data_IF_140647813988
#
_entry.id   IF_140647813988
#
_cell.length_a   1.000
_cell.length_b   1.000
_cell.length_c   1.000
_cell.angle_alpha   90.00
_cell.angle_beta   90.00
_cell.angle_gamma   90.00
#
_symmetry.space_group_name_H-M   'P 1'
#
loop_
_entity.id
_entity.type
_entity.pdbx_description
1 polymer ?
#
# COMPACT_ATOMS: atom_id res chain seq x y z
N UNK A 1 13.75 66.01 54.61
CA UNK A 1 12.73 65.41 54.67
C UNK A 1 12.08 65.07 53.13
N UNK A 2 12.32 65.79 52.35
CA UNK A 2 11.31 66.29 50.47
C UNK A 2 12.79 64.96 49.95
N UNK A 3 14.22 64.79 50.09
CA UNK A 3 14.79 63.82 49.57
C UNK A 3 14.68 62.57 49.58
N UNK A 4 14.04 61.93 51.30
CA UNK A 4 13.28 60.95 51.47
C UNK A 4 12.43 60.08 51.09
N UNK A 5 11.98 61.24 50.89
CA UNK A 5 10.50 60.68 50.53
C UNK A 5 10.41 60.07 48.88
N UNK A 6 11.50 61.17 48.20
CA UNK A 6 11.36 61.24 46.49
C UNK A 6 12.14 60.13 46.30
N UNK A 7 13.17 59.85 47.37
CA UNK A 7 14.00 58.30 46.96
C UNK A 7 13.27 56.79 47.07
N UNK A 8 12.36 57.14 48.39
CA UNK A 8 11.13 55.87 48.49
C UNK A 8 9.77 55.71 47.88
N UNK A 9 9.59 56.83 47.11
CA UNK A 9 8.31 57.31 45.95
C UNK A 9 9.17 56.23 44.67
N UNK A 10 10.13 56.19 44.55
CA UNK A 10 11.19 56.14 43.23
C UNK A 10 11.51 54.60 43.34
N UNK A 11 11.52 54.19 44.41
CA UNK A 11 11.77 52.79 45.09
C UNK A 11 10.74 52.15 44.90
N UNK A 12 9.36 52.44 45.05
CA UNK A 12 8.20 51.83 45.40
C UNK A 12 7.76 51.89 43.27
N UNK A 13 8.29 52.78 43.08
CA UNK A 13 7.89 52.91 41.24
C UNK A 13 8.76 51.88 40.75
N UNK A 14 9.85 51.78 41.06
CA UNK A 14 10.70 50.62 40.09
C UNK A 14 10.27 49.64 40.86
N UNK A 15 9.92 49.21 42.04
CA UNK A 15 9.61 47.72 42.28
C UNK A 15 8.24 47.61 41.51
N UNK A 16 7.82 48.21 41.55
CA UNK A 16 6.38 48.17 40.37
C UNK A 16 6.22 47.73 39.18
N UNK A 17 7.25 48.76 39.04
CA UNK A 17 7.75 48.64 37.61
C UNK A 17 8.04 47.22 36.74
N UNK A 18 9.38 46.17 37.71
CA UNK A 18 9.58 45.03 37.86
C UNK A 18 8.68 43.98 37.93
N UNK A 19 7.92 44.42 38.94
CA UNK A 19 6.95 43.49 39.22
C UNK A 19 5.95 42.79 37.96
N UNK A 20 5.22 44.55 37.20
CA UNK A 20 4.33 44.46 36.10
C UNK A 20 5.45 43.81 35.13
N UNK A 21 6.54 43.71 34.86
CA UNK A 21 7.61 43.50 33.59
C UNK A 21 7.79 41.62 33.86
N UNK A 22 7.90 41.33 34.94
CA UNK A 22 7.44 40.36 35.50
C UNK A 22 6.26 39.12 35.07
N UNK A 23 5.53 39.80 35.81
CA UNK A 23 3.94 39.18 35.67
C UNK A 23 3.94 38.91 33.77
N UNK A 24 3.92 40.68 33.06
CA UNK A 24 3.60 40.51 32.06
C UNK A 24 5.01 39.39 30.62
N UNK A 25 6.08 39.31 31.68
CA UNK A 25 6.71 38.06 30.55
C UNK A 25 6.46 36.40 30.77
N UNK A 26 5.89 36.19 32.54
CA UNK A 26 5.24 35.53 32.60
C UNK A 26 4.00 34.81 31.70
N UNK A 27 3.18 35.66 31.44
CA UNK A 27 2.01 35.62 31.06
C UNK A 27 2.16 35.65 29.48
N UNK A 28 3.27 35.89 28.62
CA UNK A 28 3.55 36.40 27.67
C UNK A 28 4.15 34.66 27.10
N UNK A 29 4.96 33.79 28.18
CA UNK A 29 5.54 32.93 28.19
C UNK A 29 4.32 31.79 28.25
N UNK A 30 3.45 31.55 28.94
CA UNK A 30 2.29 31.17 29.51
C UNK A 30 0.83 31.39 27.97
N UNK A 31 1.11 31.97 27.68
CA UNK A 31 0.13 32.07 26.46
C UNK A 31 1.07 31.38 25.31
N UNK A 32 2.22 31.87 24.88
CA UNK A 32 2.92 30.77 23.98
C UNK A 32 3.03 29.25 24.14
N UNK A 33 3.49 28.65 25.70
CA UNK A 33 3.36 27.71 26.04
C UNK A 33 1.98 27.09 25.34
N UNK A 34 0.65 27.58 26.01
CA UNK A 34 -0.72 26.94 25.75
C UNK A 34 -0.84 26.76 23.60
N UNK A 35 -0.81 28.03 23.43
CA UNK A 35 -0.35 27.80 21.62
C UNK A 35 0.36 26.76 21.12
N UNK A 36 1.61 26.74 21.95
CA UNK A 36 2.73 25.70 21.10
C UNK A 36 2.18 24.46 21.45
N UNK A 37 1.08 24.14 22.76
CA UNK A 37 0.85 22.84 23.12
C UNK A 37 -0.27 21.97 22.04
N UNK A 38 -0.96 23.38 21.92
CA UNK A 38 -2.01 22.92 20.68
C UNK A 38 -1.66 22.72 19.66
N UNK A 39 -0.31 23.35 19.29
CA UNK A 39 0.02 22.93 17.70
C UNK A 39 1.12 21.77 18.04
N UNK A 40 1.64 21.27 18.67
CA UNK A 40 2.14 20.37 18.95
C UNK A 40 1.75 19.11 18.95
N UNK A 41 0.48 18.99 19.55
CA UNK A 41 -0.66 18.07 19.40
C UNK A 41 -1.26 17.82 18.01
N UNK A 42 -1.48 19.05 17.57
CA UNK A 42 -1.62 18.67 15.31
C UNK A 42 -0.37 17.88 15.27
N UNK A 43 0.54 18.81 15.39
CA UNK A 43 1.63 17.63 14.79
C UNK A 43 1.96 16.06 14.97
N UNK A 44 1.52 15.52 16.41
CA UNK A 44 1.87 14.64 17.01
C UNK A 44 0.26 13.92 16.03
N UNK A 45 -0.74 13.84 16.03
CA UNK A 45 -1.96 13.73 15.66
C UNK A 45 -0.89 13.45 13.72
N UNK A 46 -0.87 14.19 13.19
CA UNK A 46 -0.51 14.75 11.76
C UNK A 46 0.58 13.58 11.41
N UNK A 47 1.71 13.15 12.62
CA UNK A 47 2.46 11.99 12.40
C UNK A 47 1.89 10.95 12.30
N UNK A 48 0.89 10.70 13.25
CA UNK A 48 0.10 9.50 13.18
C UNK A 48 -0.67 8.97 11.46
N UNK A 49 -1.29 10.33 11.15
CA UNK A 49 -2.05 10.26 10.08
C UNK A 49 -0.64 10.20 8.69
N UNK A 50 0.19 10.34 8.53
CA UNK A 50 1.32 10.26 7.83
C UNK A 50 2.56 9.04 8.08
N UNK A 51 2.09 8.21 9.09
CA UNK A 51 2.39 7.01 9.43
C UNK A 51 1.66 5.77 8.61
N UNK A 52 0.18 6.33 8.96
CA UNK A 52 -1.26 5.75 8.13
C UNK A 52 -0.53 5.41 7.00
N UNK A 53 -0.98 6.50 5.88
CA UNK A 53 -0.75 6.86 4.97
C UNK A 53 0.67 6.18 4.10
N UNK A 54 1.64 5.94 5.13
CA UNK A 54 2.55 5.17 4.67
C UNK A 54 2.17 3.21 4.31
N UNK A 55 2.18 3.30 5.16
CA UNK A 55 1.61 2.08 5.23
C UNK A 55 0.29 1.09 4.39
N UNK A 56 -0.66 2.14 4.58
CA UNK A 56 -1.96 2.02 3.82
C UNK A 56 -1.74 2.17 2.34
N UNK A 57 -0.73 2.34 1.85
CA UNK A 57 0.19 2.73 0.49
C UNK A 57 -0.52 1.14 -0.02
N UNK A 58 0.48 0.41 0.21
CA UNK A 58 1.03 -0.63 -0.55
C UNK A 58 -0.34 -1.98 0.39
N UNK A 59 -0.98 -1.78 1.51
CA UNK A 59 -1.76 -2.49 2.22
C UNK A 59 -0.58 -3.38 3.57
N UNK A 60 -1.08 -3.99 4.02
CA UNK A 60 -0.26 -4.92 4.94
C UNK A 60 -0.95 -6.42 4.92
N UNK A 61 0.00 -7.45 4.96
CA UNK A 61 -0.69 -8.80 4.97
C UNK A 61 0.13 -9.01 6.43
N UNK A 62 0.88 -8.73 6.97
CA UNK A 62 1.52 -9.17 8.10
C UNK A 62 2.14 -7.48 9.09
N UNK A 63 1.46 -7.18 10.18
CA UNK A 63 1.90 -6.13 10.66
C UNK A 63 3.34 -6.12 11.15
N UNK A 64 3.41 -7.25 11.56
CA UNK A 64 5.06 -7.36 12.69
C UNK A 64 5.97 -7.56 11.34
N UNK A 65 5.68 -7.85 10.03
CA UNK A 65 7.01 -8.42 9.23
C UNK A 65 7.02 -7.36 8.13
N UNK A 66 6.17 -6.87 8.02
CA UNK A 66 6.07 -5.86 7.01
C UNK A 66 6.03 -4.17 7.68
N UNK A 67 5.66 -4.18 8.50
CA UNK A 67 5.68 -2.58 9.48
C UNK A 67 6.36 -2.75 10.48
N UNK A 68 6.35 -3.20 11.77
CA UNK A 68 7.13 -3.50 12.63
C UNK A 68 9.00 -3.64 12.79
N UNK A 69 8.82 -4.68 11.58
CA UNK A 69 10.49 -4.87 11.88
C UNK A 69 10.96 -4.22 10.70
N UNK A 70 10.04 -3.09 9.55
CA UNK A 70 10.78 -2.59 8.18
C UNK A 70 10.22 -0.90 8.87
N UNK A 71 9.78 -0.79 9.66
CA UNK A 71 9.51 0.97 10.41
C UNK A 71 10.52 1.85 9.80
N UNK A 72 12.38 1.44 9.60
CA UNK A 72 13.17 1.93 9.70
C UNK A 72 13.56 2.26 8.71
N UNK A 73 13.47 1.43 7.65
CA UNK A 73 13.09 1.49 5.84
C UNK A 73 11.95 2.24 5.37
N UNK A 74 10.86 2.07 6.14
CA UNK A 74 9.56 3.15 5.69
C UNK A 74 9.37 4.10 6.44
N UNK A 75 9.87 4.54 7.26
CA UNK A 75 9.70 5.73 7.77
C UNK A 75 11.12 6.61 7.88
N UNK A 76 11.89 6.03 8.01
CA UNK A 76 13.36 6.58 8.20
C UNK A 76 13.62 6.78 9.51
N UNK A 77 15.10 7.40 10.13
CA UNK A 77 15.47 7.32 11.45
C UNK A 77 15.22 8.98 11.47
N UNK A 78 14.91 9.92 11.09
CA UNK A 78 15.15 11.36 11.11
C UNK A 78 13.40 11.74 11.21
N UNK A 79 13.49 12.88 12.05
CA UNK A 79 12.47 13.51 12.41
C UNK A 79 11.52 13.99 11.07
N UNK A 80 10.52 14.63 10.73
CA UNK A 80 10.06 15.00 9.76
C UNK A 80 9.47 16.06 10.05
N UNK A 81 9.73 16.80 8.88
CA UNK A 81 9.04 18.61 9.43
C UNK A 81 7.43 18.68 9.32
N UNK A 82 7.10 19.71 10.03
CA UNK A 82 5.40 19.34 10.18
C UNK A 82 5.57 20.61 9.23
N UNK A 83 5.06 20.50 7.97
CA UNK A 83 5.04 21.71 6.66
C UNK A 83 3.88 22.78 7.27
N UNK A 84 2.60 22.74 7.72
CA UNK A 84 1.74 23.93 8.30
C UNK A 84 2.72 24.98 9.25
N UNK A 85 3.44 24.43 9.94
CA UNK A 85 3.77 25.15 10.90
C UNK A 85 5.68 25.01 11.08
N UNK A 86 6.76 26.26 10.79
CA UNK A 86 7.80 26.51 10.69
C UNK A 86 8.24 26.14 12.37
N UNK A 87 9.54 25.20 12.26
CA UNK A 87 9.91 24.52 13.79
C UNK A 87 9.51 23.41 14.66
N UNK A 88 8.26 23.13 13.72
CA UNK A 88 7.52 21.89 14.42
C UNK A 88 8.32 20.95 13.22
N UNK A 89 8.43 19.50 14.51
CA UNK A 89 9.01 18.25 13.87
C UNK A 89 8.49 17.06 14.39
N UNK A 90 8.25 15.64 13.61
CA UNK A 90 7.69 14.90 14.63
C UNK A 90 8.04 13.80 13.98
N UNK A 91 8.26 12.51 15.41
CA UNK A 91 8.96 10.99 14.98
C UNK A 91 7.61 9.88 15.43
N UNK A 92 8.09 8.90 14.94
CA UNK A 92 6.63 8.38 14.74
C UNK A 92 7.82 6.99 15.04
N UNK A 93 7.19 6.21 16.30
CA UNK A 93 7.68 4.99 16.51
C UNK A 93 6.42 3.73 16.38
N UNK A 94 6.75 2.39 16.15
CA UNK A 94 5.86 1.06 16.01
C UNK A 94 6.15 0.19 16.70
N UNK A 95 4.84 -0.53 17.69
CA UNK A 95 5.14 -1.43 18.28
C UNK A 95 4.21 -2.17 18.15
N UNK A 96 4.40 -3.92 17.92
CA UNK A 96 3.44 -4.91 18.13
C UNK A 96 2.75 -5.05 19.23
N UNK A 97 1.70 -5.44 18.54
CA UNK A 97 0.15 -5.70 19.76
C UNK A 97 0.14 -6.76 20.48
N UNK A 98 -0.70 -7.58 20.87
CA UNK A 98 -0.86 -8.85 20.94
C UNK A 98 -0.98 -10.01 20.56
N UNK A 99 -1.91 -9.74 19.20
CA UNK A 99 -1.93 -10.30 18.17
C UNK A 99 -0.63 -9.87 16.85
N UNK A 100 0.88 -10.01 16.91
CA UNK A 100 1.70 -9.20 16.24
C UNK A 100 1.43 -9.30 14.71
N UNK A 101 0.68 -10.05 14.26
CA UNK A 101 0.04 -10.32 12.35
C UNK A 101 -0.60 -9.42 12.44
N UNK A 102 -1.71 -9.08 13.36
CA UNK A 102 -2.83 -8.02 13.06
C UNK A 102 -2.82 -6.20 13.77
N UNK A 103 -2.09 -6.48 14.68
CA UNK A 103 -2.36 -5.57 15.85
C UNK A 103 -1.23 -4.89 16.15
N UNK A 104 -1.05 -3.48 16.38
CA UNK A 104 -0.24 -3.01 16.52
C UNK A 104 -0.23 -1.23 17.10
N UNK A 105 0.56 -0.45 17.19
CA UNK A 105 0.60 0.55 17.32
C UNK A 105 1.55 1.60 17.16
N UNK A 106 0.93 2.59 17.11
CA UNK A 106 2.05 4.07 16.50
C UNK A 106 2.18 4.74 17.77
N UNK A 107 3.07 5.33 18.31
CA UNK A 107 3.48 6.43 19.14
C UNK A 107 4.09 7.68 18.15
N UNK A 108 3.37 9.19 18.17
CA UNK A 108 4.35 9.83 17.38
C UNK A 108 4.60 10.83 18.96
N UNK A 109 5.78 11.19 18.50
CA UNK A 109 6.30 11.93 19.44
C UNK A 109 6.41 13.69 18.78
N UNK A 110 5.77 14.95 18.93
CA UNK A 110 5.94 16.06 18.80
C UNK A 110 6.92 17.12 19.05
N UNK A 111 7.24 17.62 18.40
CA UNK A 111 8.18 18.99 19.44
C UNK A 111 8.34 20.10 18.58
N UNK A 112 8.35 21.14 19.37
CA UNK A 112 7.85 22.42 18.87
C UNK A 112 8.85 23.30 19.25
N UNK A 113 8.71 24.71 18.84
CA UNK A 113 9.46 25.52 19.21
C UNK A 113 9.65 25.67 20.94
N UNK A 114 11.03 26.13 21.33
CA UNK A 114 11.27 26.42 22.81
C UNK A 114 10.92 25.28 23.99
N UNK A 115 11.16 23.54 23.19
CA UNK A 115 10.89 22.81 23.47
C UNK A 115 9.77 22.21 24.22
N UNK A 116 8.22 22.52 23.51
CA UNK A 116 6.71 22.04 24.06
C UNK A 116 7.35 20.61 23.38
N UNK A 117 6.73 19.95 23.72
CA UNK A 117 6.79 18.26 23.79
C UNK A 117 4.90 17.96 23.24
N UNK A 118 4.95 16.93 22.79
CA UNK A 118 4.02 16.09 22.94
C UNK A 118 4.04 14.47 22.61
N UNK A 119 3.50 13.14 23.34
CA UNK A 119 3.41 12.24 22.84
C UNK A 119 1.39 11.60 22.67
N UNK A 120 1.18 10.96 21.31
CA UNK A 120 0.05 10.57 21.18
C UNK A 120 0.12 9.52 20.49
N UNK A 121 -0.37 8.23 21.23
CA UNK A 121 -0.44 7.07 21.34
C UNK A 121 -2.09 6.75 19.90
N UNK A 122 -1.77 5.73 19.24
CA UNK A 122 -2.88 5.23 17.91
C UNK A 122 -2.67 3.50 17.88
N UNK A 123 -3.53 3.10 18.36
CA UNK A 123 -3.88 1.65 18.59
C UNK A 123 -4.07 1.38 17.03
N UNK A 124 -3.52 0.12 16.50
CA UNK A 124 -3.89 -0.24 14.87
C UNK A 124 -4.48 -1.59 14.92
N UNK A 125 -5.31 -1.76 14.14
CA UNK A 125 -6.02 -2.96 13.62
C UNK A 125 -6.03 -3.48 12.05
N UNK A 126 -5.38 -4.50 11.52
CA UNK A 126 -5.54 -4.49 10.46
C UNK A 126 -7.21 -4.82 9.86
N UNK A 127 -7.55 -4.17 8.76
CA UNK A 127 -9.16 -4.11 8.38
C UNK A 127 -8.79 -5.49 7.77
N UNK A 128 -9.90 -6.18 7.65
CA UNK A 128 -10.53 -7.67 6.99
C UNK A 128 -11.22 -7.13 5.75
N UNK A 129 -10.88 -5.79 5.10
CA UNK A 129 -11.55 -5.93 3.74
C UNK A 129 -10.03 -5.13 3.08
N UNK A 130 -9.80 -5.98 1.74
CA UNK A 130 -8.47 -6.33 0.96
C UNK A 130 -8.32 -4.73 0.83
N UNK A 131 -6.91 -4.12 0.52
CA UNK A 131 -6.41 -2.99 -0.47
C UNK A 131 -7.21 -3.03 -1.72
N UNK A 132 -7.56 -2.06 -2.49
CA UNK A 132 -7.85 -1.98 -3.69
C UNK A 132 -6.74 -2.56 -4.18
N UNK A 133 -6.57 -3.22 -5.29
CA UNK A 133 -5.61 -3.82 -5.96
C UNK A 133 -5.27 -2.04 -6.92
N UNK A 134 -3.65 -2.22 -7.22
CA UNK A 134 -3.54 -0.97 -7.77
C UNK A 134 -4.00 -0.51 -9.55
N UNK A 135 -4.38 -1.59 -9.83
CA UNK A 135 -5.02 -1.91 -11.16
C UNK A 135 -5.16 -3.10 -11.23
N UNK A 136 -5.45 -3.45 -13.23
CA UNK A 136 -5.89 -4.92 -13.42
C UNK A 136 -4.47 -5.24 -13.47
N UNK A 137 -3.45 -4.57 -14.02
CA UNK A 137 -2.22 -5.18 -14.05
C UNK A 137 -1.46 -4.30 -13.11
N UNK A 138 -0.32 -4.68 -12.61
CA UNK A 138 0.53 -4.07 -12.00
C UNK A 138 1.99 -4.49 -11.97
N UNK A 139 2.53 -3.17 -12.65
CA UNK A 139 4.16 -3.16 -13.06
C UNK A 139 5.09 -3.07 -11.69
N UNK A 140 5.81 -3.78 -11.17
CA UNK A 140 5.79 -3.60 -9.87
C UNK A 140 7.62 -3.30 -10.59
N UNK A 141 8.24 -3.31 -11.03
CA UNK A 141 9.72 -3.25 -11.20
C UNK A 141 10.08 -1.04 -11.21
N UNK A 142 10.69 -1.10 -10.75
CA UNK A 142 11.28 0.44 -10.23
C UNK A 142 12.56 1.16 -11.78
N UNK A 143 12.74 -0.02 -12.46
CA UNK A 143 13.45 -0.04 -13.54
C UNK A 143 12.39 -0.03 -14.53
N UNK A 144 13.24 0.13 -15.57
CA UNK A 144 12.05 0.05 -16.65
C UNK A 144 11.93 -1.03 -17.38
N UNK A 145 10.88 -0.96 -17.75
CA UNK A 145 9.76 -1.96 -17.98
C UNK A 145 9.44 -2.35 -18.96
N UNK A 146 10.04 -3.70 -19.80
CA UNK A 146 10.28 -3.81 -21.36
C UNK A 146 8.54 -4.58 -21.76
N UNK A 147 7.77 -3.53 -21.29
CA UNK A 147 6.34 -3.59 -21.48
C UNK A 147 6.30 -3.70 -23.12
N UNK A 148 5.86 -5.08 -23.16
CA UNK A 148 6.01 -5.37 -25.23
C UNK A 148 4.45 -6.12 -25.64
N UNK A 149 3.81 -4.76 -26.40
CA UNK A 149 2.50 -5.49 -27.01
C UNK A 149 2.04 -5.92 -28.70
N UNK A 150 1.98 -6.75 -28.46
CA UNK A 150 2.44 -7.66 -29.77
C UNK A 150 1.39 -8.38 -30.35
N UNK A 151 0.32 -7.40 -31.45
CA UNK A 151 -1.03 -7.96 -31.37
C UNK A 151 -1.97 -7.02 -30.85
N UNK A 152 -3.23 -7.07 -31.45
CA UNK A 152 -4.70 -6.00 -31.34
C UNK A 152 -5.49 -6.94 -30.46
N UNK A 153 -5.13 -8.25 -30.39
CA UNK A 153 -6.57 -9.02 -29.73
C UNK A 153 -6.48 -9.99 -28.26
N UNK A 154 -6.01 -8.31 -27.68
CA UNK A 154 -5.76 -7.89 -25.94
C UNK A 154 -7.22 -7.06 -25.04
N UNK A 155 -7.31 -7.17 -24.21
CA UNK A 155 -7.78 -6.42 -23.67
C UNK A 155 -7.44 -6.39 -21.70
N UNK A 156 -7.35 -5.06 -21.81
CA UNK A 156 -7.09 -4.96 -20.48
C UNK A 156 -7.78 -3.88 -19.11
N UNK A 157 -8.71 -4.64 -18.29
CA UNK A 157 -9.91 -3.44 -17.83
C UNK A 157 -10.13 -3.24 -16.35
N UNK A 158 -9.69 -2.28 -16.33
CA UNK A 158 -9.30 -1.88 -14.75
C UNK A 158 -10.89 -1.35 -14.15
N UNK A 159 -11.93 -1.38 -14.95
CA UNK A 159 -13.40 -1.20 -14.45
C UNK A 159 -13.88 -2.64 -13.95
N UNK A 160 -14.44 -2.88 -12.47
CA UNK A 160 -15.01 -3.81 -11.71
C UNK A 160 -15.82 -4.73 -12.55
N UNK A 161 -15.32 -5.59 -12.78
CA UNK A 161 -15.91 -6.54 -13.33
C UNK A 161 -16.47 -8.17 -12.45
N UNK A 162 -17.27 -8.62 -12.66
CA UNK A 162 -17.83 -9.74 -11.97
C UNK A 162 -17.76 -11.11 -12.61
N UNK A 163 -16.60 -11.60 -11.91
CA UNK A 163 -16.16 -13.16 -12.58
C UNK A 163 -17.29 -13.81 -12.93
N UNK A 164 -18.58 -13.90 -12.82
CA UNK A 164 -19.64 -14.49 -12.81
C UNK A 164 -20.02 -14.03 -14.23
N UNK A 165 -19.69 -12.94 -14.53
CA UNK A 165 -20.24 -11.93 -15.48
C UNK A 165 -21.43 -10.92 -15.25
N UNK A 166 -20.98 -9.71 -16.18
CA UNK A 166 -21.32 -8.01 -15.70
C UNK A 166 -20.70 -7.47 -15.14
N UNK A 167 -20.63 -5.88 -15.06
CA UNK A 167 -20.25 -5.29 -13.88
C UNK A 167 -20.14 -5.40 -12.66
N UNK A 168 -19.25 -5.17 -12.01
CA UNK A 168 -19.40 -4.56 -10.45
C UNK A 168 -19.71 -3.43 -9.69
N UNK A 169 -19.16 -3.61 -8.68
CA UNK A 169 -19.96 -2.13 -8.10
C UNK A 169 -18.69 -1.43 -7.21
N UNK A 170 -17.38 -1.76 -7.30
CA UNK A 170 -16.53 -1.35 -6.91
C UNK A 170 -15.91 0.08 -7.91
N UNK A 171 -14.87 0.65 -7.36
CA UNK A 171 -14.67 2.28 -8.10
C UNK A 171 -13.55 1.67 -9.36
N UNK A 172 -13.37 2.19 -10.48
CA UNK A 172 -12.48 1.72 -11.28
C UNK A 172 -11.19 2.11 -10.81
N UNK A 173 -9.94 1.40 -11.33
CA UNK A 173 -8.58 1.22 -10.54
C UNK A 173 -8.01 1.19 -12.17
N UNK A 174 -7.13 1.40 -12.15
CA UNK A 174 -6.35 1.62 -14.06
C UNK A 174 -5.99 0.46 -14.20
N UNK A 175 -6.47 0.38 -15.66
CA UNK A 175 -5.70 -1.06 -16.19
C UNK A 175 -4.32 -1.58 -16.19
N UNK A 176 -3.94 -0.33 -16.76
CA UNK A 176 -2.21 -0.66 -16.12
C UNK A 176 -1.39 0.45 -14.86
N UNK A 177 -1.17 -0.22 -14.04
CA UNK A 177 -0.68 1.03 -13.03
C UNK A 177 1.32 0.52 -13.18
N UNK A 178 1.43 1.34 -12.69
CA UNK A 178 3.13 1.40 -12.58
C UNK A 178 3.79 2.22 -11.58
N UNK A 179 4.81 2.02 -11.16
CA UNK A 179 5.44 2.21 -9.62
C UNK A 179 5.60 3.62 -10.16
N UNK A 180 6.26 4.27 -11.13
CA UNK A 180 6.76 5.30 -11.55
C UNK A 180 6.53 6.27 -12.81
N UNK A 181 6.54 7.44 -12.70
CA UNK A 181 6.02 7.75 -14.28
C UNK A 181 7.07 7.79 -15.55
N UNK A 182 8.30 7.25 -15.08
CA UNK A 182 9.41 6.54 -16.74
C UNK A 182 8.51 5.71 -16.53
N UNK A 183 8.09 4.54 -16.27
CA UNK A 183 7.77 3.49 -16.44
C UNK A 183 5.96 3.55 -16.84
N UNK A 184 5.35 4.46 -16.70
CA UNK A 184 4.44 4.28 -16.83
C UNK A 184 4.57 5.18 -18.56
N UNK A 185 5.45 6.12 -19.02
CA UNK A 185 5.78 6.64 -20.22
C UNK A 185 6.28 5.50 -21.23
N UNK A 186 7.18 5.00 -20.46
CA UNK A 186 7.07 3.72 -21.41
C UNK A 186 6.15 2.85 -21.93
N UNK A 187 5.60 2.60 -20.79
CA UNK A 187 4.28 1.20 -21.23
C UNK A 187 3.39 2.34 -22.41
N UNK A 188 3.34 3.41 -22.23
CA UNK A 188 2.37 4.06 -22.83
C UNK A 188 3.06 4.49 -24.36
N UNK A 189 4.59 4.64 -24.19
CA UNK A 189 4.89 4.46 -25.91
C UNK A 189 5.01 3.31 -26.37
N UNK A 190 5.13 2.07 -25.42
CA UNK A 190 4.80 0.76 -25.73
C UNK A 190 3.66 -0.05 -26.88
N UNK A 191 2.60 0.78 -26.87
CA UNK A 191 1.46 0.76 -27.06
C UNK A 191 1.28 1.55 -28.56
N UNK A 192 1.11 1.25 -29.39
CA UNK A 192 0.58 1.45 -30.56
C UNK A 192 -1.11 1.77 -30.71
N UNK A 193 -1.04 2.82 -32.00
CA UNK A 193 -2.22 3.86 -31.53
C UNK A 193 -3.42 3.11 -31.41
N UNK A 194 -3.59 1.82 -32.22
CA UNK A 194 -4.47 1.31 -32.48
C UNK A 194 -4.85 0.49 -31.07
N UNK A 195 -3.81 0.00 -30.34
CA UNK A 195 -3.75 -0.51 -28.76
C UNK A 195 -4.40 0.18 -27.60
N UNK A 196 -4.72 1.61 -27.49
CA UNK A 196 -4.34 2.37 -26.84
C UNK A 196 -6.36 2.37 -26.50
N UNK A 197 -7.25 1.63 -27.36
CA UNK A 197 -9.06 1.57 -26.91
C UNK A 197 -8.43 -0.16 -26.14
N UNK A 198 -7.57 -0.38 -26.03
CA UNK A 198 -7.57 -1.92 -25.34
C UNK A 198 -7.63 -2.57 -24.21
N UNK A 199 -6.64 -0.95 -23.48
CA UNK A 199 -6.17 -0.63 -22.00
C UNK A 199 -7.65 0.47 -21.54
N UNK A 200 -8.69 0.16 -21.07
CA UNK A 200 -9.57 0.89 -20.19
C UNK A 200 -9.84 0.71 -18.99
N UNK A 201 -10.80 1.29 -18.32
CA UNK A 201 -10.74 1.82 -16.41
C UNK A 201 -10.38 3.25 -16.41
N UNK A 202 -10.12 3.62 -15.14
CA UNK A 202 -9.34 4.73 -14.49
C UNK A 202 -8.82 5.61 -15.59
N UNK A 203 -9.34 7.00 -15.88
CA UNK A 203 -8.39 7.71 -16.75
C UNK A 203 -8.28 7.58 -17.97
N UNK A 204 -9.28 6.57 -18.42
CA UNK A 204 -9.64 6.15 -19.82
C UNK A 204 -9.97 6.98 -20.50
N UNK A 205 -10.29 7.79 -22.00
CA UNK A 205 -10.47 8.46 -23.03
C UNK A 205 -10.60 8.44 -24.27
N UNK A 206 -11.66 7.89 -24.64
CA UNK A 206 -12.54 7.96 -25.95
C UNK A 206 -11.94 8.70 -27.33
N UNK A 207 -11.62 10.44 -26.32
CA UNK A 207 -11.60 11.54 -27.07
C UNK A 207 -10.43 11.58 -27.92
N UNK A 208 -10.41 12.61 -29.29
CA UNK A 208 -8.96 12.67 -29.86
C UNK A 208 -8.16 13.84 -28.87
N UNK A 209 -7.16 13.10 -28.26
CA UNK A 209 -6.35 12.08 -28.61
C UNK A 209 -6.84 10.50 -27.89
N UNK A 210 -7.02 9.29 -28.16
CA UNK A 210 -7.51 7.99 -27.59
C UNK A 210 -6.33 7.96 -26.22
N UNK A 211 -6.71 8.32 -24.73
CA UNK A 211 -5.41 8.51 -23.53
C UNK A 211 -5.97 6.72 -23.03
N UNK A 212 -5.30 6.05 -23.07
CA UNK A 212 -5.61 4.20 -22.54
C UNK A 212 -4.86 4.67 -21.02
N UNK A 213 -5.70 3.84 -20.07
CA UNK A 213 -5.70 3.02 -18.38
C UNK A 213 -4.38 3.08 -18.50
N UNK A 214 -3.21 3.79 -18.52
CA UNK A 214 -2.28 3.70 -17.79
C UNK A 214 -1.86 4.90 -16.48
N UNK A 215 -1.61 4.42 -15.33
CA UNK A 215 -1.54 5.23 -14.87
C UNK A 215 -0.11 4.98 -13.45
N UNK A 216 0.72 5.75 -13.04
CA UNK A 216 1.28 5.72 -11.82
C UNK A 216 0.80 5.65 -10.52
N UNK A 217 1.33 4.66 -9.87
CA UNK A 217 0.56 4.53 -8.30
C UNK A 217 1.74 3.99 -7.39
N UNK A 218 2.35 5.37 -7.07
CA UNK A 218 4.08 5.71 -5.91
C UNK A 218 3.56 4.99 -4.72
N UNK A 219 1.72 4.80 -4.08
CA UNK A 219 1.98 3.88 -2.91
C UNK A 219 1.60 2.19 -3.02
N UNK A 220 1.58 2.05 -4.60
CA UNK A 220 1.71 0.83 -4.72
C UNK A 220 2.91 -0.34 -4.12
N UNK A 221 2.56 -1.55 -3.79
CA UNK A 221 3.76 -2.29 -3.45
C UNK A 221 5.10 -2.43 -4.32
N UNK A 222 6.65 -1.97 -3.87
CA UNK A 222 7.69 -2.33 -4.39
C UNK A 222 8.19 -3.37 -4.54
N UNK A 223 8.87 -3.91 -5.55
CA UNK A 223 9.88 -5.59 -5.43
C UNK A 223 10.41 -6.08 -4.07
N UNK A 224 10.41 -5.19 -3.02
CA UNK A 224 11.41 -5.80 -2.35
C UNK A 224 10.15 -6.10 -1.03
N UNK A 225 8.51 -4.89 -1.10
CA UNK A 225 7.67 -4.89 -0.10
C UNK A 225 6.96 -6.45 -0.72
N UNK A 226 6.40 -6.77 -2.07
CA UNK A 226 6.03 -7.66 -2.98
C UNK A 226 6.66 -9.33 -2.32
N UNK A 227 8.68 -9.07 -2.18
CA UNK A 227 8.57 -10.28 -2.29
C UNK A 227 8.15 -10.84 -0.88
N UNK A 228 7.82 -9.81 0.07
CA UNK A 228 7.67 -9.78 1.76
C UNK A 228 5.83 -10.22 1.69
N UNK A 229 4.93 -9.36 0.55
CA UNK A 229 3.81 -10.03 0.97
C UNK A 229 3.84 -11.45 0.32
N UNK A 230 4.19 -11.76 -0.52
CA UNK A 230 4.55 -13.48 -1.19
C UNK A 230 5.05 -14.08 -0.02
N UNK A 231 6.07 -13.56 0.52
CA UNK A 231 6.36 -14.57 2.00
C UNK A 231 5.00 -14.93 2.68
N UNK A 232 4.37 -13.72 3.24
CA UNK A 232 3.44 -13.84 4.49
C UNK A 232 2.06 -14.38 3.79
N UNK A 233 1.69 -14.35 2.59
CA UNK A 233 1.00 -15.39 1.42
C UNK A 233 1.22 -16.63 2.03
N UNK A 234 2.85 -17.15 1.45
CA UNK A 234 2.68 -18.25 1.23
C UNK A 234 3.24 -19.36 2.62
N UNK A 235 3.89 -18.59 3.60
CA UNK A 235 3.70 -19.00 5.27
C UNK A 235 2.20 -19.10 5.41
N UNK A 236 0.81 -18.94 5.19
CA UNK A 236 -0.41 -19.03 5.34
C UNK A 236 -0.90 -20.48 4.99
N UNK A 237 -0.02 -21.25 3.71
CA UNK A 237 -0.60 -22.53 4.04
C UNK A 237 -0.16 -23.54 5.13
N UNK A 238 0.26 -22.84 6.27
CA UNK A 238 0.80 -24.00 7.09
C UNK A 238 2.43 -24.75 6.67
N UNK A 239 2.90 -25.11 7.63
CA UNK A 239 3.87 -26.10 7.62
C UNK A 239 3.90 -27.78 8.41
N UNK A 240 3.63 -28.99 7.23
CA UNK A 240 4.13 -28.71 5.26
C UNK A 240 3.09 -27.94 4.66
N UNK A 241 3.24 -27.61 3.82
CA UNK A 241 2.29 -26.52 3.15
C UNK A 241 0.88 -27.28 2.52
N UNK A 242 -0.20 -26.72 2.02
CA UNK A 242 -0.91 -27.03 1.85
C UNK A 242 -1.84 -25.89 0.72
N UNK A 243 -1.83 -26.41 -0.68
CA UNK A 243 -1.32 -27.06 -1.41
C UNK A 243 0.08 -27.29 -1.38
N UNK A 244 0.78 -28.62 -1.66
CA UNK A 244 2.32 -28.71 -1.87
C UNK A 244 2.50 -27.62 -2.95
N UNK A 245 4.30 -27.43 -2.99
CA UNK A 245 4.58 -26.63 -3.77
C UNK A 245 4.85 -27.26 -5.09
N UNK A 246 4.36 -26.47 -6.50
CA UNK A 246 4.53 -27.24 -7.77
C UNK A 246 5.72 -26.62 -8.66
N UNK A 247 6.62 -27.54 -8.42
CA UNK A 247 8.21 -27.31 -9.07
C UNK A 247 8.16 -27.49 -10.75
N UNK A 248 6.85 -28.16 -11.14
CA UNK A 248 6.66 -28.22 -13.01
C UNK A 248 7.12 -27.35 -13.61
N UNK A 249 7.92 -27.32 -14.85
CA UNK A 249 8.00 -26.31 -15.19
C UNK A 249 7.44 -26.24 -16.51
N UNK A 250 7.33 -27.05 -17.35
CA UNK A 250 6.12 -27.77 -18.28
C UNK A 250 4.63 -28.01 -18.24
N UNK A 251 4.03 -27.71 -18.40
CA UNK A 251 2.31 -28.11 -17.54
C UNK A 251 1.77 -28.15 -18.99
N UNK A 252 1.58 -28.99 -19.31
CA UNK A 252 1.11 -29.78 -20.85
C UNK A 252 -0.51 -30.30 -20.89
N UNK A 253 -1.01 -30.60 -18.85
CA UNK A 253 -2.51 -31.11 -18.84
C UNK A 253 -3.59 -29.95 -18.68
N UNK A 254 -4.88 -30.94 -18.34
CA UNK A 254 -5.35 -30.12 -17.83
C UNK A 254 -5.25 -30.58 -16.37
N UNK A 255 -5.15 -28.63 -15.57
CA UNK A 255 -4.63 -28.36 -14.31
C UNK A 255 -6.22 -27.64 -13.57
N UNK A 256 -6.17 -27.99 -12.37
CA UNK A 256 -7.00 -26.90 -11.41
C UNK A 256 -6.26 -26.13 -10.23
N UNK A 257 -5.58 -25.33 -10.35
CA UNK A 257 -5.66 -24.16 -9.13
C UNK A 257 -6.25 -23.52 -7.87
N UNK A 258 -7.16 -24.59 -7.76
CA UNK A 258 -8.31 -24.02 -7.04
C UNK A 258 -9.86 -23.76 -7.26
N UNK A 259 -10.98 -23.44 -6.85
CA UNK A 259 -12.03 -23.13 -7.51
C UNK A 259 -12.99 -22.56 -6.47
N UNK A 260 -14.03 -22.01 -7.43
CA UNK A 260 -14.72 -20.72 -6.49
C UNK A 260 -15.63 -21.05 -5.27
N UNK A 261 -15.56 -22.73 -5.05
CA UNK A 261 -16.42 -22.74 -3.61
C UNK A 261 -15.03 -23.60 -3.02
N UNK A 262 -14.16 -23.33 -3.27
CA UNK A 262 -12.57 -23.68 -2.54
C UNK A 262 -11.28 -22.97 -2.89
N UNK A 263 -11.93 -21.89 -2.95
CA UNK A 263 -10.23 -21.40 -2.98
C UNK A 263 -8.71 -21.77 -2.45
N UNK A 264 -7.49 -21.45 -3.46
CA UNK A 264 -6.21 -22.07 -2.73
C UNK A 264 -5.03 -21.19 -3.56
N UNK A 265 -4.42 -21.05 -2.41
CA UNK A 265 -2.91 -20.20 -2.69
C UNK A 265 -2.09 -21.19 -3.15
N UNK A 266 -1.70 -20.90 -4.61
CA UNK A 266 -1.13 -22.27 -5.42
C UNK A 266 0.46 -21.84 -5.63
N UNK A 267 1.80 -21.94 -5.48
CA UNK A 267 3.06 -22.13 -5.54
C UNK A 267 3.94 -22.92 -6.90
N UNK A 268 3.82 -22.06 -7.58
CA UNK A 268 4.60 -22.65 -8.81
C UNK A 268 6.20 -22.13 -8.46
N UNK A 269 7.02 -23.11 -8.04
CA UNK A 269 8.11 -22.49 -7.11
C UNK A 269 9.39 -23.05 -8.22
N UNK A 270 9.43 -22.85 -9.71
CA UNK A 270 10.56 -23.27 -10.70
C UNK A 270 11.06 -21.42 -10.79
N UNK A 271 12.03 -21.51 -10.27
CA UNK A 271 12.72 -20.33 -10.22
C UNK A 271 13.03 -20.25 -11.62
N UNK A 272 13.47 -20.94 -12.63
CA UNK A 272 13.37 -20.44 -14.02
C UNK A 272 12.37 -20.67 -15.01
N UNK A 273 11.23 -19.99 -14.30
CA UNK A 273 10.27 -20.07 -15.02
C UNK A 273 9.02 -21.46 -15.25
N UNK A 274 8.38 -20.91 -15.42
CA UNK A 274 6.83 -21.84 -15.72
C UNK A 274 5.95 -21.76 -17.14
N UNK A 275 6.14 -22.53 -17.51
CA UNK A 275 5.03 -22.82 -19.15
C UNK A 275 3.70 -23.80 -19.06
N UNK A 276 2.85 -22.66 -19.05
CA UNK A 276 1.13 -23.44 -18.97
C UNK A 276 0.85 -23.51 -20.83
N UNK A 277 1.27 -24.88 -21.57
CA UNK A 277 0.85 -25.12 -22.62
C UNK A 277 -0.56 -25.88 -22.70
N UNK A 278 -0.93 -26.47 -21.43
CA UNK A 278 -2.09 -26.99 -21.16
C UNK A 278 -3.20 -26.03 -20.84
N UNK A 279 -4.62 -26.57 -20.33
CA UNK A 279 -5.70 -26.45 -20.49
C UNK A 279 -5.60 -25.67 -18.53
N UNK A 280 -5.85 -24.80 -18.09
CA UNK A 280 -5.23 -25.22 -16.71
C UNK A 280 -6.82 -23.62 -16.14
N UNK A 281 -6.94 -24.01 -14.99
CA UNK A 281 -7.98 -23.02 -14.40
C UNK A 281 -7.61 -22.96 -12.81
N UNK A 282 -8.21 -22.02 -12.43
CA UNK A 282 -8.08 -21.52 -10.85
C UNK A 282 -8.71 -20.51 -10.17
N UNK A 283 -8.43 -20.55 -8.82
CA UNK A 283 -9.66 -19.65 -8.01
C UNK A 283 -8.89 -19.55 -6.90
N UNK A 284 -8.30 -18.32 -6.67
CA UNK A 284 -7.25 -17.94 -4.97
C UNK A 284 -6.64 -16.80 -5.32
N UNK A 285 -5.20 -17.13 -4.68
CA UNK A 285 -3.89 -16.59 -5.16
C UNK A 285 -2.62 -17.40 -5.95
N UNK A 286 -2.23 -17.34 -7.04
CA UNK A 286 -1.74 -17.97 -7.86
C UNK A 286 -0.48 -17.30 -7.74
N UNK A 287 0.80 -17.71 -6.71
CA UNK A 287 2.45 -17.30 -6.84
C UNK A 287 3.00 -17.74 -8.08
N UNK A 288 4.28 -17.32 -8.38
CA UNK A 288 4.90 -18.11 -9.58
C UNK A 288 6.42 -17.10 -9.30
N UNK A 289 7.41 -18.48 -9.02
CA UNK A 289 9.00 -17.69 -8.02
C UNK A 289 10.03 -17.51 -9.56
N UNK A 290 9.67 -17.67 -11.23
CA UNK A 290 10.00 -16.98 -12.17
C UNK A 290 9.34 -16.28 -12.82
N UNK A 291 9.39 -16.71 -13.97
CA UNK A 291 8.64 -16.27 -15.29
C UNK A 291 7.40 -17.16 -15.61
N UNK A 292 6.60 -16.53 -15.54
CA UNK A 292 5.16 -16.83 -16.15
C UNK A 292 5.18 -17.37 -17.64
N UNK A 293 4.83 -18.41 -18.12
CA UNK A 293 4.53 -18.10 -19.92
C UNK A 293 3.13 -18.66 -19.84
N UNK A 294 2.00 -18.20 -20.53
CA UNK A 294 0.71 -19.22 -20.78
C UNK A 294 0.99 -18.94 -22.09
N UNK A 295 0.73 -20.35 -22.59
CA UNK A 295 0.69 -20.49 -24.06
C UNK A 295 -0.74 -21.28 -24.57
N UNK A 296 -1.30 -22.14 -23.67
CA UNK A 296 -2.58 -22.56 -23.62
C UNK A 296 -3.81 -22.27 -22.75
N UNK A 297 -4.94 -22.61 -22.91
CA UNK A 297 -6.36 -21.33 -22.38
C UNK A 297 -5.71 -21.56 -20.84
N UNK A 298 -5.71 -20.56 -20.08
CA UNK A 298 -5.91 -20.17 -18.85
C UNK A 298 -7.29 -19.06 -18.22
N UNK A 299 -7.47 -19.84 -17.22
CA UNK A 299 -8.72 -18.98 -16.70
C UNK A 299 -8.61 -18.81 -15.06
N UNK A 300 -8.20 -17.89 -14.18
CA UNK A 300 -7.99 -17.43 -13.35
C UNK A 300 -8.39 -16.62 -13.03
N UNK A 301 -9.71 -16.82 -11.02
CA UNK A 301 -10.25 -15.81 -10.99
C UNK A 301 -9.35 -15.43 -9.19
N UNK A 302 -8.74 -14.41 -9.21
CA UNK A 302 -8.15 -13.83 -7.93
C UNK A 302 -7.20 -13.58 -8.26
N UNK A 303 -6.02 -13.38 -7.43
CA UNK A 303 -4.57 -12.54 -7.78
C UNK A 303 -3.53 -13.11 -8.09
N UNK A 304 -2.74 -13.00 -9.25
CA UNK A 304 -1.96 -13.22 -9.39
C UNK A 304 -0.64 -12.66 -9.16
N UNK A 305 0.68 -12.86 -8.52
CA UNK A 305 1.83 -12.44 -8.12
C UNK A 305 3.01 -13.79 -9.15
N UNK A 306 3.83 -12.77 -10.21
CA UNK A 306 4.85 -13.28 -10.84
C UNK A 306 5.91 -12.29 -10.53
N UNK A 307 7.09 -12.81 -9.51
CA UNK A 307 8.38 -11.95 -9.22
C UNK A 307 9.47 -12.39 -10.31
N UNK A 308 8.86 -13.02 -11.66
CA UNK A 308 9.91 -12.56 -13.27
C UNK A 308 8.78 -12.34 -13.98
N UNK A 309 9.07 -12.02 -15.64
CA UNK A 309 8.55 -11.98 -16.28
C UNK A 309 6.96 -12.13 -16.59
N UNK A 310 6.08 -11.74 -16.91
CA UNK A 310 4.77 -12.56 -17.32
C UNK A 310 4.91 -12.29 -18.70
N UNK A 311 4.91 -13.55 -19.47
CA UNK A 311 4.39 -13.48 -21.24
C UNK A 311 3.32 -14.30 -21.88
N UNK A 312 2.42 -13.23 -22.08
CA UNK A 312 1.25 -14.35 -22.75
C UNK A 312 1.63 -14.72 -24.04
N UNK A 313 1.74 -15.61 -24.45
CA UNK A 313 2.14 -16.31 -25.67
C UNK A 313 0.91 -17.05 -26.47
N UNK A 314 0.20 -16.76 -27.12
CA UNK A 314 -0.81 -17.40 -27.64
C UNK A 314 -0.66 -17.65 -28.83
N UNK A 315 0.25 -18.68 -29.36
CA UNK A 315 0.50 -18.86 -30.61
C UNK A 315 -0.52 -19.19 -31.51
N UNK A 316 -1.63 -18.77 -31.56
CA UNK A 316 -3.06 -18.25 -32.63
C UNK A 316 -3.99 -19.14 -32.02
N UNK A 317 -4.37 -20.16 -30.93
CA UNK A 317 -5.16 -20.88 -30.54
C UNK A 317 -5.57 -20.97 -29.14
N UNK A 318 -4.71 -20.11 -27.88
CA UNK A 318 -4.54 -19.96 -26.46
C UNK A 318 -5.38 -18.64 -26.10
N UNK A 319 -6.30 -19.15 -25.03
CA UNK A 319 -7.15 -17.95 -24.49
C UNK A 319 -6.56 -17.72 -23.42
N UNK A 320 -6.28 -16.47 -22.72
CA UNK A 320 -6.05 -16.16 -21.55
C UNK A 320 -6.99 -15.43 -20.70
N UNK A 321 -7.65 -15.62 -19.96
CA UNK A 321 -8.78 -14.75 -19.23
C UNK A 321 -7.96 -14.60 -17.64
N UNK A 322 -8.13 -13.71 -16.93
CA UNK A 322 -7.86 -13.79 -15.29
C UNK A 322 -9.26 -12.66 -15.12
N UNK A 323 -9.49 -12.81 -14.37
CA UNK A 323 -10.53 -11.84 -13.02
C UNK A 323 -10.25 -11.48 -11.98
N UNK A 324 -9.66 -10.52 -12.01
CA UNK A 324 -8.84 -10.17 -10.63
C UNK A 324 -8.59 -8.90 -10.41
N UNK A 325 -6.60 -9.42 -10.37
CA UNK A 325 -5.85 -8.56 -10.45
C UNK A 325 -3.85 -9.66 -10.77
N UNK A 326 -3.28 -8.89 -11.62
CA UNK A 326 -1.84 -9.57 -11.64
C UNK A 326 -0.92 -8.80 -11.76
N UNK A 327 0.03 -8.80 -10.96
CA UNK A 327 1.22 -8.61 -10.44
C UNK A 327 2.51 -9.17 -10.45
N UNK A 328 3.18 -8.58 -11.50
CA UNK A 328 4.45 -8.75 -11.61
C UNK A 328 5.73 -7.80 -12.56
N UNK A 329 6.53 -8.09 -12.40
CA UNK A 329 7.96 -7.22 -12.90
C UNK A 329 8.29 -6.48 -14.26
N UNK A 330 7.67 -7.59 -15.13
CA UNK A 330 7.57 -7.25 -16.79
C UNK A 330 6.23 -7.56 -17.13
N UNK A 331 6.34 -7.27 -18.43
CA UNK A 331 4.87 -8.05 -18.89
C UNK A 331 5.39 -8.32 -20.69
N UNK A 332 4.79 -8.92 -21.36
CA UNK A 332 5.34 -9.19 -22.56
C UNK A 332 4.41 -10.07 -22.95
N UNK A 333 3.07 -9.41 -23.54
CA UNK A 333 1.50 -9.57 -24.32
C UNK A 333 1.94 -9.86 -25.68
N UNK A 334 2.35 -11.11 -26.28
CA UNK A 334 2.63 -11.36 -27.57
C UNK A 334 0.79 -12.25 -27.78
N UNK A 335 -0.10 -11.82 -28.53
CA UNK A 335 -1.16 -12.34 -28.92
C UNK A 335 -1.46 -12.38 -29.93
N UNK A 336 -1.68 -14.04 -30.52
CA UNK A 336 -1.49 -14.18 -31.54
C UNK A 336 -3.29 -15.21 -31.11
N UNK A 337 -3.56 -15.36 -30.15
CA UNK A 337 -4.95 -15.97 -29.66
C UNK A 337 -6.04 -14.82 -28.68
N UNK A 338 -6.34 -14.43 -28.01
CA UNK A 338 -6.81 -13.65 -27.08
C UNK A 338 -6.67 -13.26 -25.88
N UNK A 339 -6.09 -12.55 -25.13
CA UNK A 339 -5.63 -12.06 -23.82
C UNK A 339 -6.64 -11.20 -23.21
N UNK A 340 -7.36 -11.35 -22.27
CA UNK A 340 -8.34 -10.47 -21.35
C UNK A 340 -7.91 -10.72 -19.72
N UNK A 341 -7.66 -9.63 -19.44
CA UNK A 341 -7.31 -9.10 -17.94
C UNK A 341 -8.41 -7.94 -17.53
N UNK A 342 -9.59 -8.54 -16.79
CA UNK A 342 -10.48 -7.21 -16.19
C UNK A 342 -10.33 -7.66 -14.90
N UNK A 343 -10.29 -6.39 -13.91
CA UNK A 343 -10.23 -6.41 -13.03
C UNK A 343 -11.18 -6.65 -11.75
N UNK A 344 -11.33 -7.62 -11.27
CA UNK A 344 -12.60 -7.66 -10.31
C UNK A 344 -12.12 -7.83 -8.76
N UNK A 345 -12.98 -6.89 -8.00
CA UNK A 345 -12.79 -7.02 -6.87
C UNK A 345 -14.03 -8.16 -6.51
N UNK A 346 -14.72 -8.48 -6.32
CA UNK A 346 -15.29 -10.21 -6.17
C UNK A 346 -14.59 -11.04 -6.31
N UNK A 347 -13.82 -11.25 -7.07
CA UNK A 347 -12.71 -12.05 -7.65
C UNK A 347 -11.48 -11.84 -6.73
N UNK A 348 -10.96 -10.41 -5.88
CA UNK A 348 -10.08 -10.48 -4.76
C UNK A 348 -10.32 -10.69 -3.25
N UNK A 349 -12.05 -10.42 -3.88
CA UNK A 349 -12.46 -10.45 -2.37
C UNK A 349 -12.54 -12.28 -2.10
N UNK A 350 -12.87 -13.04 -2.99
CA UNK A 350 -12.80 -14.64 -2.65
C UNK A 350 -11.15 -14.66 -2.71
N UNK A 351 -10.12 -14.20 -3.29
CA UNK A 351 -8.96 -14.86 -2.80
C UNK A 351 -8.64 -14.65 -1.42
N UNK A 352 -9.21 -13.46 -0.70
CA UNK A 352 -8.97 -13.25 0.69
C UNK A 352 -9.35 -14.04 1.33
N UNK A 353 -10.45 -14.92 1.20
CA UNK A 353 -10.83 -15.60 2.32
C UNK A 353 -10.08 -16.98 2.41
N UNK A 354 -8.77 -17.17 1.15
CA UNK A 354 -8.01 -18.06 1.75
C UNK A 354 -6.96 -18.08 3.18
N UNK A 355 -6.70 -19.78 3.10
CA UNK A 355 -5.95 -19.25 4.39
C UNK A 355 -6.72 -18.64 5.79
N UNK A 356 -7.55 -18.99 5.88
CA UNK A 356 -8.15 -18.54 6.68
C UNK A 356 -8.84 -16.73 7.18
N UNK A 357 -8.57 -16.50 5.72
CA UNK A 357 -9.17 -15.08 5.62
C UNK A 357 -8.19 -13.91 6.11
N UNK A 358 -8.27 -12.91 5.42
CA UNK A 358 -7.07 -11.61 5.50
C UNK A 358 -5.73 -12.30 4.15
N UNK A 359 -5.58 -12.58 3.96
CA UNK A 359 -4.68 -13.40 3.02
C UNK A 359 -4.16 -12.06 1.74
N UNK A 360 -5.10 -11.47 1.29
CA UNK A 360 -4.46 -10.00 0.47
C UNK A 360 -3.87 -8.92 1.70
N UNK A 361 -3.35 -7.85 0.79
CA UNK A 361 -2.30 -6.61 1.70
C UNK A 361 -4.52 -5.97 1.93
N UNK A 362 -4.30 -5.68 3.38
CA UNK A 362 -5.40 -4.79 3.56
C UNK A 362 -5.01 -3.48 4.60
N UNK A 363 -5.75 -2.55 4.12
CA UNK A 363 -5.20 -1.25 4.88
C UNK A 363 -5.55 -1.66 6.82
N UNK A 364 -4.08 -0.89 7.43
CA UNK A 364 -4.58 -0.61 8.85
C UNK A 364 -5.49 0.81 9.34
N UNK A 365 -6.05 0.05 10.17
CA UNK A 365 -7.23 1.53 11.23
C UNK A 365 -6.27 1.60 12.49
N UNK A 366 -7.13 2.76 12.49
CA UNK A 366 -6.99 3.10 14.12
C UNK A 366 -8.20 3.30 15.14
N UNK A 367 -7.87 1.97 15.90
CA UNK A 367 -8.98 1.91 16.62
C UNK A 367 -9.18 2.82 18.36
N UNK A 368 -8.15 3.56 18.60
CA UNK A 368 -8.46 4.23 19.48
C UNK A 368 -7.04 5.17 19.17
N UNK A 369 -7.27 6.67 19.62
CA UNK A 369 -6.43 7.65 19.66
C UNK A 369 -6.16 8.25 21.18
N UNK A 370 -4.90 8.31 22.03
CA UNK A 370 -4.90 8.84 22.89
C UNK A 370 -3.85 9.87 23.49
N UNK A 371 -3.89 11.02 23.64
CA UNK A 371 -3.14 11.89 24.01
C UNK A 371 -2.08 12.12 25.38
N UNK A 372 -0.55 11.50 25.32
CA UNK A 372 -0.57 11.28 26.50
C UNK A 372 -0.27 12.36 27.62
N UNK A 373 -0.47 13.49 27.51
CA UNK A 373 -0.83 14.54 28.05
C UNK A 373 -2.20 14.35 29.17
N UNK A 374 -3.01 13.75 28.27
CA UNK A 374 -4.42 13.75 29.04
C UNK A 374 -4.86 11.97 30.13
N UNK A 375 -3.84 11.42 30.26
CA UNK A 375 -3.56 10.17 30.58
C UNK A 375 -2.31 10.09 31.73
N UNK A 376 -3.16 9.16 32.37
CA UNK A 376 -1.66 9.01 33.51
C UNK A 376 -0.34 8.01 32.61
N UNK A 377 0.71 8.51 33.45
CA UNK A 377 1.90 8.04 32.79
C UNK A 377 1.45 6.23 33.05
N UNK A 378 1.86 5.69 31.88
CA UNK A 378 2.22 3.66 31.51
C UNK A 378 0.76 4.05 31.43
N UNK A 379 -0.21 4.24 31.05
CA UNK A 379 -1.50 3.71 30.68
C UNK A 379 -1.47 4.20 29.80
N UNK A 380 -2.55 3.53 28.66
CA UNK A 380 -3.05 3.49 27.57
C UNK A 380 -1.21 3.07 26.13
N UNK A 381 -0.31 2.44 27.00
CA UNK A 381 0.88 2.45 25.80
C UNK A 381 1.95 3.94 26.04
N UNK A 382 1.03 4.66 26.98
CA UNK A 382 1.85 6.31 27.10
C UNK A 382 3.20 6.27 27.61
N UNK A 383 4.55 6.27 28.00
CA UNK A 383 5.94 6.42 28.13
C UNK A 383 5.78 6.91 29.52
#
# INVERSE_FOLDING_TARGET
MVLVMALFTMAVLLAAATGALLVGSSDIRATRNYRGAAQVHFAAESGILDAMQTVNGPGVVNLQNEVVNQWTALWGTSARNFGPFSGFTYTVAVYSGANPANDGRFVATANGIEGVKNVVVANLTRSNIPSTAPGAIYLVNDSQTNATFNGDAFTVDGNDHKYTGGMGTAPPVPGISTRNATNTQETLNSLAAQQKDDVTGLGYSMGPPVVPSVMTSPAAPSSTQLDRIITDILGRRGDPPNPPDDNTKNINGIQTYGTPANPQITHLSNTTGVILNGNATGAGILVVEGDLTIKGDFNFVGLILVRGQTRVDTDISGNATIFGSLWTEDLNLIVGGSAIIDYSSDALALANLVGGGGALPAPVRVTSLVDCGDVPAGAAGCP
#
